data_IF_293463519418
#
_entry.id   IF_293463519418
#
_cell.length_a   1.000
_cell.length_b   1.000
_cell.length_c   1.000
_cell.angle_alpha   90.00
_cell.angle_beta   90.00
_cell.angle_gamma   90.00
#
_symmetry.space_group_name_H-M   'P 1'
#
loop_
_entity.id
_entity.type
_entity.pdbx_description
1 polymer ?
#
# COMPACT_ATOMS: atom_id res chain seq x y z
N UNK A 1 12.30 -1.04 -15.41
CA UNK A 1 10.69 -0.60 -14.32
C UNK A 1 9.79 0.50 -15.00
N UNK A 2 10.03 0.62 -15.72
CA UNK A 2 9.54 1.78 -16.81
C UNK A 2 8.25 1.36 -17.43
N UNK A 3 7.84 0.46 -18.09
CA UNK A 3 7.40 -0.45 -18.47
C UNK A 3 5.80 -0.72 -17.57
N UNK A 4 6.49 -1.16 -16.26
CA UNK A 4 5.25 -1.77 -15.57
C UNK A 4 3.75 -0.65 -14.97
N UNK A 5 4.59 0.61 -15.24
CA UNK A 5 4.28 2.43 -14.64
C UNK A 5 3.42 2.36 -15.81
N UNK A 6 2.91 1.84 -16.91
CA UNK A 6 2.62 2.10 -18.03
C UNK A 6 0.78 1.52 -18.44
N UNK A 7 1.20 -0.07 -17.43
CA UNK A 7 0.37 -1.38 -18.09
C UNK A 7 -0.62 -1.29 -17.12
N UNK A 8 -0.50 -0.64 -15.71
CA UNK A 8 -1.49 -0.58 -14.59
C UNK A 8 -1.79 0.69 -14.57
N UNK A 9 -3.56 0.50 -14.31
CA UNK A 9 -3.75 1.80 -13.36
C UNK A 9 -3.59 2.59 -12.27
N UNK A 10 -3.21 3.65 -12.58
CA UNK A 10 -2.82 4.47 -11.38
C UNK A 10 -2.84 4.08 -9.93
N UNK A 11 -3.69 3.41 -10.26
CA UNK A 11 -4.40 2.83 -8.21
C UNK A 11 -3.91 1.61 -8.32
N UNK A 12 -4.16 1.11 -9.29
CA UNK A 12 -3.43 -0.92 -9.05
C UNK A 12 -1.84 -0.93 -8.16
N UNK A 13 -1.05 0.72 -9.32
CA UNK A 13 0.31 0.55 -9.10
C UNK A 13 0.60 1.46 -7.99
N UNK A 14 0.04 2.14 -7.10
CA UNK A 14 0.26 2.39 -6.05
C UNK A 14 -0.67 1.19 -5.04
N UNK A 15 -1.28 0.12 -5.11
CA UNK A 15 -1.48 -0.97 -4.17
C UNK A 15 -0.04 -1.88 -4.58
N UNK A 16 0.10 -1.95 -5.60
CA UNK A 16 1.54 -2.74 -5.54
C UNK A 16 2.45 -2.07 -4.59
N UNK A 17 2.88 -0.95 -5.20
CA UNK A 17 3.92 -0.22 -4.00
C UNK A 17 3.54 -0.41 -2.79
N UNK A 18 2.39 -0.16 -2.08
CA UNK A 18 1.92 -0.30 -0.81
C UNK A 18 2.49 -1.89 -0.35
N UNK A 19 2.21 -2.89 -1.17
CA UNK A 19 2.28 -4.29 -0.80
C UNK A 19 4.25 -4.50 -0.93
N UNK A 20 4.98 -4.21 -1.53
CA UNK A 20 6.16 -4.45 -1.52
C UNK A 20 7.09 -3.57 -0.76
N UNK A 21 6.09 -2.35 -0.34
CA UNK A 21 6.53 -1.68 1.44
C UNK A 21 6.14 -2.51 2.11
N UNK A 22 5.18 -3.10 2.67
CA UNK A 22 4.96 -3.66 3.27
C UNK A 22 5.48 -5.60 3.71
N UNK A 23 5.62 -6.37 2.48
CA UNK A 23 6.00 -7.63 2.77
C UNK A 23 7.35 -7.67 2.38
N UNK A 24 8.53 -7.10 2.24
CA UNK A 24 10.23 -7.41 2.22
C UNK A 24 10.53 -6.48 3.71
N UNK A 25 10.61 -5.70 4.13
CA UNK A 25 10.76 -4.92 5.35
C UNK A 25 9.88 -3.82 5.37
N UNK A 26 9.70 -3.44 6.25
CA UNK A 26 8.25 -2.44 6.41
C UNK A 26 8.48 -0.69 6.29
N UNK A 27 8.54 -0.47 5.16
CA UNK A 27 8.80 0.92 4.53
C UNK A 27 7.81 2.22 5.45
N UNK A 28 7.62 2.62 6.55
CA UNK A 28 6.66 3.16 6.69
C UNK A 28 6.70 4.74 6.04
N UNK A 29 7.87 4.96 5.46
CA UNK A 29 7.78 6.23 4.70
C UNK A 29 7.11 6.38 3.95
N UNK A 30 6.62 5.07 2.91
CA UNK A 30 6.32 4.87 1.86
C UNK A 30 4.75 4.74 2.38
N UNK A 31 4.40 4.26 3.50
CA UNK A 31 3.15 4.23 4.12
C UNK A 31 2.60 5.58 4.28
N UNK A 32 3.14 6.38 4.96
CA UNK A 32 2.75 7.71 5.74
C UNK A 32 3.33 8.58 4.26
N UNK A 33 3.74 8.35 3.30
CA UNK A 33 3.82 9.45 2.25
C UNK A 33 2.31 9.54 1.50
N UNK A 34 1.92 7.90 1.61
CA UNK A 34 0.82 7.10 0.74
C UNK A 34 -0.45 7.56 1.48
N UNK A 35 -0.62 7.94 2.90
CA UNK A 35 -1.18 8.53 3.54
C UNK A 35 -1.43 10.03 3.67
N UNK A 36 -0.43 10.60 3.28
CA UNK A 36 -0.29 12.47 3.37
C UNK A 36 -0.39 12.83 1.79
N UNK A 37 -0.08 11.99 1.09
CA UNK A 37 -0.07 12.68 -0.30
C UNK A 37 -1.20 12.18 -1.04
N UNK A 38 -2.18 11.20 -0.79
CA UNK A 38 -3.60 10.77 -1.08
C UNK A 38 -4.69 11.67 -0.63
N UNK A 39 -5.88 12.29 -1.73
CA UNK A 39 -7.24 12.57 -1.19
C UNK A 39 -7.52 11.26 -0.62
N UNK A 40 -9.10 11.68 0.54
CA UNK A 40 -9.45 10.49 1.21
C UNK A 40 -10.32 9.42 0.10
N UNK A 41 -10.86 9.57 -0.91
CA UNK A 41 -11.15 8.94 -2.49
C UNK A 41 -10.19 8.40 -2.71
N UNK A 42 -9.33 8.91 -2.97
CA UNK A 42 -7.99 8.08 -3.85
C UNK A 42 -7.32 7.08 -2.79
N UNK A 43 -7.35 7.22 -1.67
CA UNK A 43 -6.83 6.20 -0.38
C UNK A 43 -8.08 4.86 -0.58
N UNK A 44 -9.26 5.47 -0.51
CA UNK A 44 -10.68 4.65 -1.03
C UNK A 44 -10.17 3.41 -1.83
N UNK A 45 -9.56 4.16 -3.25
CA UNK A 45 -9.68 3.24 -4.68
C UNK A 45 -8.78 2.63 -4.29
N UNK A 46 -7.25 3.10 -3.59
CA UNK A 46 -6.37 1.86 -3.76
C UNK A 46 -6.05 0.57 -2.80
N UNK A 47 -7.03 1.19 -1.43
CA UNK A 47 -7.10 0.11 -0.68
C UNK A 47 -8.16 -0.92 -1.21
N UNK A 48 -9.29 -0.58 -2.24
CA UNK A 48 -10.07 -1.25 -2.82
C UNK A 48 -9.06 -2.33 -3.87
N UNK A 49 -8.12 -1.51 -4.51
CA UNK A 49 -7.46 -2.43 -5.80
C UNK A 49 -6.59 -3.29 -4.54
N UNK A 50 -5.73 -2.69 -3.67
CA UNK A 50 -4.90 -3.77 -2.62
C UNK A 50 -5.49 -5.27 -2.60
N UNK A 51 -6.91 -4.93 -1.68
CA UNK A 51 -8.22 -5.88 -1.39
C UNK A 51 -8.32 -6.97 -2.43
N UNK A 52 -8.77 -5.98 -3.77
CA UNK A 52 -9.21 -6.69 -4.80
C UNK A 52 -7.95 -8.25 -5.22
N UNK A 53 -6.79 -7.83 -5.16
CA UNK A 53 -4.92 -7.83 -5.60
C UNK A 53 -4.95 -9.28 -4.88
N UNK A 54 -4.58 -8.43 -3.69
CA UNK A 54 -4.01 -9.80 -2.41
C UNK A 54 -4.78 -10.14 -1.10
N UNK A 55 -6.40 -10.32 -1.89
CA UNK A 55 -7.15 -10.84 -0.66
C UNK A 55 -6.80 -10.66 0.82
N UNK A 56 -6.48 -9.45 1.05
CA UNK A 56 -6.64 -8.66 2.58
C UNK A 56 -6.47 -7.40 2.74
N UNK A 57 -7.02 -6.62 3.43
CA UNK A 57 -6.83 -5.35 3.35
C UNK A 57 -5.09 -4.97 3.88
N UNK A 58 -5.19 -3.65 3.34
CA UNK A 58 -3.80 -2.85 3.33
C UNK A 58 -3.15 -2.54 4.79
N UNK A 59 -4.39 -2.05 5.88
CA UNK A 59 -4.45 -1.53 7.42
C UNK A 59 -3.78 -3.26 8.22
N UNK A 60 -4.56 -5.21 7.44
CA UNK A 60 -4.15 -5.78 8.16
C UNK A 60 -2.56 -6.21 7.79
N UNK A 61 -2.88 -5.89 6.69
CA UNK A 61 -1.04 -6.23 6.52
C UNK A 61 -0.17 -5.62 6.93
N UNK A 62 -0.40 -3.90 7.24
CA UNK A 62 0.44 -3.15 7.84
C UNK A 62 0.70 -3.52 9.21
N UNK A 63 -0.38 -4.12 9.59
CA UNK A 63 -0.89 -4.53 11.25
C UNK A 63 0.26 -5.62 11.20
N UNK A 64 0.28 -6.83 10.52
CA UNK A 64 0.69 -8.08 10.65
C UNK A 64 2.37 -8.02 10.35
N UNK A 65 2.91 -6.93 9.65
CA UNK A 65 4.13 -6.58 9.61
C UNK A 65 4.83 -5.62 10.32
N UNK A 66 3.92 -4.52 11.06
CA UNK A 66 4.55 -3.74 11.88
C UNK A 66 5.07 -4.57 13.04
N UNK A 67 6.74 -4.74 13.24
CA UNK A 67 7.03 -5.67 14.40
C UNK A 67 7.10 -4.45 15.74
N UNK A 68 6.12 -4.90 17.05
CA UNK A 68 6.09 -4.10 18.17
C UNK A 68 6.42 -2.44 18.70
N UNK A 69 6.90 -2.22 17.93
CA UNK A 69 7.32 -0.45 18.13
C UNK A 69 5.97 0.45 17.73
N UNK A 70 5.56 0.46 16.73
CA UNK A 70 4.23 1.39 16.73
C UNK A 70 2.84 0.76 17.28
N UNK A 71 3.16 -0.37 18.34
CA UNK A 71 1.63 -1.64 18.30
C UNK A 71 1.76 -0.98 19.85
N UNK A 72 2.66 0.17 20.79
CA UNK A 72 2.37 0.93 22.03
C UNK A 72 2.03 2.16 22.22
#
# INVERSE_FOLDING_TARGET
RAVYRWMHDPVEREAIIANVAVKKEIDYRVIVELAAARSSNELLAIRQAYHARYKCSLEEDVAAHSHGDLRK
#
